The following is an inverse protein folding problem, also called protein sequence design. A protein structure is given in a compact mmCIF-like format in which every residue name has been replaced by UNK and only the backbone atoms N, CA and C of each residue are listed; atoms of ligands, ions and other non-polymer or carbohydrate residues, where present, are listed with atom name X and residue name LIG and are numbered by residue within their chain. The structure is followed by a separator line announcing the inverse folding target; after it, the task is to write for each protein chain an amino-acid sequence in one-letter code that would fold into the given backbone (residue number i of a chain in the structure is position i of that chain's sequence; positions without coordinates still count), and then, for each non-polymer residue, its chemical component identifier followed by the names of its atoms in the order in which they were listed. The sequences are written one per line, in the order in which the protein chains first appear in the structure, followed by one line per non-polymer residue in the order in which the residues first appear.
data_IF_527483551795
#
_entry.id   IF_527483551795
#
_cell.length_a   1.000
_cell.length_b   1.000
_cell.length_c   1.000
_cell.angle_alpha   90.00
_cell.angle_beta   90.00
_cell.angle_gamma   90.00
#
_symmetry.space_group_name_H-M   'P 1'
#
loop_
_entity.id
_entity.type
_entity.pdbx_description
1 polymer ?
#
# COMPACT_ATOMS: atom_id res chain seq x y z
N UNK A 1 19.55 -5.88 -8.75
CA UNK A 1 18.30 -5.78 -9.22
C UNK A 1 17.07 -5.50 -7.78
N UNK A 2 16.65 -4.30 -8.13
CA UNK A 2 15.98 -3.86 -7.04
C UNK A 2 14.18 -4.81 -7.51
N UNK A 3 13.55 -4.71 -6.40
CA UNK A 3 12.54 -5.72 -6.52
C UNK A 3 11.10 -5.14 -7.62
N UNK A 4 11.24 -3.98 -7.34
CA UNK A 4 10.21 -3.27 -8.51
C UNK A 4 10.65 -3.64 -10.27
N UNK A 5 12.16 -3.29 -9.93
CA UNK A 5 12.71 -3.61 -11.61
C UNK A 5 12.40 -4.76 -11.94
N UNK A 6 12.14 -6.00 -11.48
CA UNK A 6 12.09 -7.45 -11.67
C UNK A 6 10.66 -7.32 -12.10
N UNK A 7 9.47 -6.67 -12.17
CA UNK A 7 7.83 -6.42 -12.39
C UNK A 7 8.24 -5.94 -13.39
N UNK A 8 9.21 -4.42 -13.67
CA UNK A 8 9.25 -3.19 -15.05
C UNK A 8 10.17 -4.46 -16.12
N UNK A 9 10.82 -5.42 -16.18
CA UNK A 9 11.82 -5.98 -16.61
C UNK A 9 10.89 -6.75 -17.01
N UNK A 10 10.36 -8.09 -16.31
CA UNK A 10 9.41 -8.97 -16.87
C UNK A 10 7.94 -8.22 -18.15
N UNK A 11 7.87 -6.93 -17.57
CA UNK A 11 6.59 -6.20 -18.31
C UNK A 11 7.02 -5.91 -19.76
N UNK A 12 8.60 -5.59 -19.76
CA UNK A 12 8.88 -5.23 -20.95
C UNK A 12 9.70 -6.25 -22.07
N UNK A 13 9.57 -7.70 -21.57
CA UNK A 13 10.13 -8.32 -22.30
C UNK A 13 11.72 -8.75 -21.76
N UNK A 14 12.51 -7.84 -20.77
CA UNK A 14 14.20 -7.74 -20.84
C UNK A 14 13.90 -9.50 -19.95
N UNK A 15 13.03 -9.73 -19.27
CA UNK A 15 13.25 -11.39 -18.41
C UNK A 15 12.08 -11.80 -18.63
N UNK A 16 12.42 -12.95 -18.77
CA UNK A 16 11.50 -14.48 -18.90
C UNK A 16 11.07 -15.04 -17.84
N UNK A 17 11.53 -14.77 -16.37
CA UNK A 17 11.43 -15.08 -15.06
C UNK A 17 11.89 -14.62 -14.26
N UNK A 18 11.32 -14.29 -13.26
CA UNK A 18 12.10 -13.77 -11.70
C UNK A 18 11.42 -14.02 -10.54
N UNK A 19 11.96 -13.62 -9.36
CA UNK A 19 11.43 -13.46 -8.52
C UNK A 19 10.79 -12.18 -7.99
N UNK A 20 9.72 -11.74 -6.91
CA UNK A 20 8.99 -10.61 -6.51
C UNK A 20 8.05 -11.07 -5.56
N UNK A 21 7.53 -9.92 -4.81
CA UNK A 21 6.69 -9.50 -4.11
C UNK A 21 4.91 -9.54 -4.73
N UNK A 22 4.27 -10.17 -4.39
CA UNK A 22 2.97 -10.10 -5.41
C UNK A 22 2.72 -8.50 -4.90
N UNK A 23 2.76 -7.98 -3.63
CA UNK A 23 2.56 -6.54 -3.46
C UNK A 23 3.43 -5.56 -5.00
N UNK A 24 4.42 -5.71 -4.95
CA UNK A 24 4.66 -5.40 -6.53
C UNK A 24 4.09 -5.65 -7.87
N UNK A 25 3.81 -6.43 -7.82
CA UNK A 25 2.79 -6.88 -9.24
C UNK A 25 1.79 -6.47 -9.22
N UNK A 26 1.09 -6.15 -7.91
CA UNK A 26 -0.48 -6.06 -7.92
C UNK A 26 -0.31 -4.62 -7.80
N UNK A 27 0.67 -3.40 -7.58
CA UNK A 27 0.85 -2.29 -7.63
C UNK A 27 0.85 -1.60 -8.91
N UNK A 28 1.60 -2.28 -9.65
CA UNK A 28 2.25 -2.30 -11.30
C UNK A 28 0.95 -2.00 -12.27
N UNK A 29 1.08 -1.26 -12.95
CA UNK A 29 -0.35 -0.69 -14.00
C UNK A 29 -0.38 -2.32 -14.72
N UNK A 30 -1.97 -2.27 -15.25
CA UNK A 30 -2.94 -3.46 -15.60
C UNK A 30 -2.21 -3.80 -16.47
N UNK A 31 -1.64 -3.13 -17.40
CA UNK A 31 -1.21 -3.84 -18.61
C UNK A 31 0.44 -4.84 -18.86
N UNK A 32 1.10 -4.31 -17.57
CA UNK A 32 2.32 -5.28 -17.29
C UNK A 32 1.73 -6.59 -16.32
N UNK A 33 0.64 -6.28 -15.49
CA UNK A 33 0.13 -7.47 -14.92
C UNK A 33 -0.50 -8.38 -15.83
N UNK A 34 -1.39 -7.80 -16.98
CA UNK A 34 -1.45 -8.91 -17.99
C UNK A 34 -0.70 -9.77 -18.92
N UNK A 35 0.86 -9.20 -18.47
CA UNK A 35 1.86 -10.01 -19.41
C UNK A 35 2.82 -11.09 -18.26
N UNK A 36 2.19 -10.86 -17.03
CA UNK A 36 3.37 -11.37 -16.06
C UNK A 36 2.15 -12.61 -15.53
N UNK A 37 2.80 -13.43 -15.76
CA UNK A 37 1.88 -15.08 -14.61
C UNK A 37 2.69 -15.20 -13.35
N UNK A 38 1.69 -15.40 -12.48
CA UNK A 38 2.25 -16.27 -11.29
C UNK A 38 2.33 -17.65 -11.16
N UNK A 39 3.42 -18.28 -11.51
CA UNK A 39 3.87 -19.58 -11.44
C UNK A 39 3.64 -20.22 -10.09
N UNK A 40 3.91 -19.19 -8.58
CA UNK A 40 3.89 -20.19 -7.67
C UNK A 40 4.26 -18.96 -6.72
N UNK A 41 3.36 -18.97 -5.52
CA UNK A 41 3.31 -18.44 -4.60
C UNK A 41 4.46 -19.20 -3.77
N UNK A 42 5.52 -18.66 -3.27
CA UNK A 42 6.20 -19.05 -2.35
C UNK A 42 5.94 -19.33 -0.85
N UNK A 43 5.98 -20.18 0.01
CA UNK A 43 6.07 -20.09 1.39
C UNK A 43 6.73 -19.36 2.20
N UNK A 44 7.35 -17.99 1.83
CA UNK A 44 8.07 -16.98 2.81
C UNK A 44 7.37 -15.52 2.54
N UNK A 45 8.20 -14.69 3.08
CA UNK A 45 7.90 -13.49 3.27
C UNK A 45 6.64 -12.66 2.99
N UNK A 46 5.69 -13.42 3.79
CA UNK A 46 4.09 -13.39 4.06
C UNK A 46 4.18 -11.35 4.69
N UNK A 47 3.15 -11.20 4.36
CA UNK A 47 3.46 -9.45 4.74
C UNK A 47 2.02 -9.27 3.85
N UNK A 48 1.28 -7.81 4.82
CA UNK A 48 0.18 -6.94 4.32
C UNK A 48 0.58 -6.20 4.37
N UNK A 49 -0.24 -5.37 3.46
CA UNK A 49 -0.36 -4.09 3.05
C UNK A 49 -1.57 -3.60 3.64
N UNK A 50 -1.67 -2.68 4.75
CA UNK A 50 -2.58 -2.48 5.68
C UNK A 50 -2.56 -0.86 5.61
N UNK A 51 -3.67 0.09 6.10
CA UNK A 51 -3.93 1.33 6.76
C UNK A 51 -3.83 1.36 8.02
N UNK A 52 -2.38 2.28 8.18
CA UNK A 52 -2.55 2.58 9.39
C UNK A 52 -2.45 4.10 9.87
N UNK A 53 -2.78 4.08 11.09
CA UNK A 53 -3.21 5.68 11.69
C UNK A 53 -2.47 5.60 12.71
N UNK A 54 -1.84 7.43 13.06
CA UNK A 54 -1.57 7.49 14.20
C UNK A 54 -2.47 6.93 15.93
N UNK A 55 -1.83 6.27 16.83
CA UNK A 55 -2.42 5.93 17.99
C UNK A 55 -3.25 7.12 18.43
N UNK A 56 -3.07 8.64 18.69
CA UNK A 56 -3.80 9.15 19.57
C UNK A 56 -5.01 9.68 18.63
N UNK A 57 -5.55 9.10 17.60
CA UNK A 57 -6.66 9.13 16.95
C UNK A 57 -7.82 8.20 17.40
N UNK A 58 -8.28 7.43 18.58
CA UNK A 58 -8.80 7.03 19.21
C UNK A 58 -10.53 6.73 18.92
N UNK A 59 -11.38 7.76 17.89
CA UNK A 59 -12.37 7.49 17.35
C UNK A 59 -11.87 6.76 16.07
N UNK A 60 -11.35 6.59 15.87
CA UNK A 60 -11.30 6.17 14.42
C UNK A 60 -10.45 4.80 14.67
N UNK A 61 -11.32 3.92 14.39
CA UNK A 61 -11.01 2.38 14.09
C UNK A 61 -11.57 1.65 12.94
N UNK A 62 -12.42 1.87 12.14
CA UNK A 62 -12.68 1.61 10.52
C UNK A 62 -12.49 2.31 9.34
N UNK A 63 -12.75 2.00 8.54
CA UNK A 63 -12.21 2.67 6.89
C UNK A 63 -13.75 3.93 6.83
N UNK A 64 -14.80 3.71 7.81
CA UNK A 64 -16.10 4.32 7.98
C UNK A 64 -15.44 5.27 8.62
N UNK A 65 -14.97 5.21 9.71
CA UNK A 65 -14.86 6.19 10.55
C UNK A 65 -13.56 7.32 9.50
N UNK A 66 -12.68 6.44 9.06
CA UNK A 66 -11.73 7.59 8.49
C UNK A 66 -12.52 8.40 7.06
N UNK A 67 -13.27 8.00 6.74
CA UNK A 67 -14.32 8.88 5.87
C UNK A 67 -15.07 9.91 6.31
N UNK A 68 -15.36 9.44 7.77
CA UNK A 68 -15.80 11.07 8.04
C UNK A 68 -14.86 12.11 8.58
N UNK A 69 -13.33 11.77 9.05
CA UNK A 69 -12.77 12.14 9.50
C UNK A 69 -11.87 12.79 8.02
N UNK A 70 -11.75 12.10 7.21
CA UNK A 70 -11.24 12.77 6.05
C UNK A 70 -12.33 14.10 5.36
N UNK A 71 -13.64 13.57 5.64
CA UNK A 71 -14.58 14.64 5.12
C UNK A 71 -15.00 15.85 5.88
N UNK A 72 -14.65 15.71 6.89
CA UNK A 72 -14.52 17.30 8.13
C UNK A 72 -13.00 17.80 8.22
N UNK A 73 -12.22 16.83 7.56
CA UNK A 73 -11.01 17.80 7.35
C UNK A 73 -10.97 18.65 6.37
N UNK A 74 -11.47 17.99 5.16
CA UNK A 74 -11.58 18.92 4.23
C UNK A 74 -12.40 20.25 4.29
N UNK A 75 -14.14 19.65 5.08
CA UNK A 75 -14.82 21.16 5.30
C UNK A 75 -13.88 22.04 6.50
N UNK A 76 -13.15 21.65 7.40
CA UNK A 76 -12.65 22.47 8.16
C UNK A 76 -11.31 23.37 7.90
N UNK A 77 -10.10 22.35 7.12
CA UNK A 77 -8.93 22.86 6.49
C UNK A 77 -8.82 23.03 5.57
N UNK A 78 -9.71 23.18 4.73
CA UNK A 78 -9.90 23.63 3.25
C UNK A 78 -8.70 22.20 2.44
N UNK A 79 -8.69 21.28 2.83
CA UNK A 79 -7.66 20.46 2.31
C UNK A 79 -7.82 18.73 2.72
N UNK A 80 -7.14 18.28 1.93
CA UNK A 80 -7.80 17.05 1.59
C UNK A 80 -6.47 16.00 2.70
N UNK A 81 -6.84 14.91 3.51
CA UNK A 81 -5.96 14.02 3.84
C UNK A 81 -5.19 13.51 3.17
N UNK A 82 -3.83 13.46 3.49
CA UNK A 82 -2.39 13.24 2.98
C UNK A 82 -2.46 11.71 3.39
N UNK A 83 -2.41 10.83 2.50
CA UNK A 83 -1.97 9.46 3.21
C UNK A 83 -0.18 9.34 2.20
N UNK A 84 0.70 8.73 2.95
CA UNK A 84 2.05 8.47 2.54
C UNK A 84 2.23 6.96 2.21
N UNK A 85 2.55 6.42 0.94
CA UNK A 85 2.47 5.16 0.30
C UNK A 85 3.69 5.11 -0.84
N UNK A 86 3.76 3.81 -0.38
CA UNK A 86 4.51 3.60 -1.53
C UNK A 86 4.09 2.38 -2.80
N UNK A 87 2.63 2.42 -2.41
CA UNK A 87 1.94 1.84 -2.81
C UNK A 87 0.65 2.53 -3.51
N UNK A 88 0.38 3.83 -4.51
CA UNK A 88 -0.28 4.83 -4.88
C UNK A 88 -1.33 3.91 -5.13
N UNK A 89 -0.81 3.05 -6.28
CA UNK A 89 -2.04 2.49 -7.32
C UNK A 89 -3.20 1.59 -6.49
N UNK A 90 -2.52 0.48 -5.36
CA UNK A 90 -3.33 -0.19 -4.48
C UNK A 90 -3.69 0.39 -3.55
N UNK A 91 -3.22 1.69 -2.77
CA UNK A 91 -4.15 2.31 -1.75
C UNK A 91 -5.31 3.07 -2.77
N UNK A 92 -5.18 3.68 -3.64
CA UNK A 92 -6.44 4.77 -4.16
C UNK A 92 -7.31 3.56 -4.42
N UNK A 93 -7.10 2.82 -4.96
CA UNK A 93 -7.89 1.67 -5.48
C UNK A 93 -8.65 1.19 -4.56
N UNK A 94 -7.93 0.90 -3.19
CA UNK A 94 -8.91 0.59 -2.31
C UNK A 94 -9.74 1.25 -1.47
N UNK A 95 -9.13 2.77 -1.37
CA UNK A 95 -10.04 3.49 -0.67
C UNK A 95 -11.38 3.78 -1.25
N UNK A 96 -11.10 4.52 -2.83
CA UNK A 96 -11.88 4.48 -3.76
C UNK A 96 -13.29 3.02 -3.38
N UNK A 97 -12.59 2.40 -3.24
CA UNK A 97 -13.88 1.15 -2.80
C UNK A 97 -14.34 1.65 -1.70
N UNK A 98 -14.09 1.53 -0.76
CA UNK A 98 -14.40 1.43 0.62
C UNK A 98 -15.14 3.40 0.60
N UNK A 99 -14.94 3.91 -0.47
CA UNK A 99 -16.12 5.24 -0.51
C UNK A 99 -15.39 6.43 0.70
N UNK A 100 -14.06 6.24 0.28
CA UNK A 100 -13.28 7.74 0.96
C UNK A 100 -12.34 7.87 -0.57
N UNK A 101 -12.50 9.01 -0.55
CA UNK A 101 -12.46 10.08 -1.44
C UNK A 101 -11.90 11.27 -1.53
N UNK A 102 -12.10 11.71 0.10
CA UNK A 102 -11.26 13.00 0.11
C UNK A 102 -9.80 12.97 0.83
N UNK A 103 -8.49 12.41 -0.10
CA UNK A 103 -7.52 12.45 0.19
C UNK A 103 -6.19 12.54 -1.11
N UNK A 104 -5.35 12.64 -0.17
CA UNK A 104 -4.62 12.81 -1.23
C UNK A 104 -2.93 12.05 -1.23
N UNK A 105 -2.76 11.60 -1.97
CA UNK A 105 -1.62 10.40 -1.70
C UNK A 105 -0.23 10.96 -1.68
N UNK A 106 0.42 10.76 -1.04
CA UNK A 106 2.33 11.39 -1.07
C UNK A 106 2.89 10.30 -1.21
N UNK A 107 3.74 10.43 -2.32
CA UNK A 107 4.97 9.26 -2.63
C UNK A 107 5.77 9.24 -1.58
N UNK A 108 5.64 8.05 -0.67
CA UNK A 108 6.90 7.89 0.24
C UNK A 108 8.24 7.14 -0.23
N UNK A 109 9.50 7.77 0.04
CA UNK A 109 10.45 7.43 -0.76
C UNK A 109 11.30 6.58 0.47
N UNK A 110 10.55 6.41 1.79
CA UNK A 110 11.30 5.54 2.71
C UNK A 110 10.84 5.77 4.19
N UNK A 111 11.21 4.97 5.29
CA UNK A 111 10.63 5.62 6.33
C UNK A 111 8.81 6.07 6.31
N UNK A 112 8.35 5.39 5.70
CA UNK A 112 6.74 5.85 5.74
C UNK A 112 6.20 5.93 7.02
N UNK A 113 6.69 5.21 7.53
CA UNK A 113 5.92 4.99 9.32
C UNK A 113 6.48 6.48 10.13
N UNK A 114 7.45 7.23 9.75
CA UNK A 114 7.65 8.52 10.40
C UNK A 114 6.43 9.82 9.66
N UNK A 115 5.94 9.60 8.95
CA UNK A 115 5.42 10.73 8.19
C UNK A 115 4.27 11.57 9.18
N UNK A 116 3.73 10.49 9.69
CA UNK A 116 2.27 11.62 10.45
C UNK A 116 3.10 12.35 11.57
N UNK A 117 4.13 12.12 11.90
CA UNK A 117 4.81 12.70 12.97
C UNK A 117 5.87 13.88 12.42
N UNK A 118 6.40 13.45 11.20
CA UNK A 118 7.26 14.83 10.86
C UNK A 118 6.15 15.87 10.15
N UNK A 119 4.92 15.34 10.13
CA UNK A 119 3.93 16.74 9.62
C UNK A 119 3.83 16.69 7.78
N UNK A 120 4.58 15.56 7.30
CA UNK A 120 4.65 15.25 5.87
C UNK A 120 3.09 13.97 5.44
N UNK A 121 2.14 13.50 6.20
CA UNK A 121 1.19 13.21 5.96
C UNK A 121 0.32 12.96 6.99
N UNK A 122 -0.78 13.10 7.69
CA UNK A 122 -1.32 12.53 8.13
C UNK A 122 -1.76 11.01 8.47
N UNK A 123 -1.81 10.05 7.51
CA UNK A 123 -1.64 8.37 7.67
C UNK A 123 -1.28 7.95 6.59
N UNK A 124 -1.07 6.57 7.01
CA UNK A 124 -0.30 6.18 5.97
C UNK A 124 -0.79 4.87 5.44
N UNK A 125 -0.43 4.21 4.42
CA UNK A 125 -0.41 2.37 3.84
C UNK A 125 0.98 2.06 3.56
N UNK A 126 1.05 0.85 4.42
CA UNK A 126 2.63 0.32 4.87
C UNK A 126 2.30 -1.11 4.36
N UNK A 127 3.74 -1.48 4.61
CA UNK A 127 3.60 -3.17 4.30
C UNK A 127 4.11 -4.17 5.99
N UNK A 128 3.50 -4.82 6.36
CA UNK A 128 3.72 -5.24 7.57
C UNK A 128 3.52 -7.07 7.81
N UNK A 129 4.51 -7.08 8.67
CA UNK A 129 4.24 -8.42 8.46
C UNK A 129 3.66 -8.96 9.96
N UNK A 130 4.09 -8.40 11.10
CA UNK A 130 3.70 -8.38 12.65
C UNK A 130 3.63 -7.10 12.54
N UNK A 131 3.32 -5.79 12.45
CA UNK A 131 2.72 -4.66 12.75
C UNK A 131 3.58 -4.08 14.19
N UNK A 132 4.60 -4.49 13.87
CA UNK A 132 5.96 -4.40 15.22
C UNK A 132 6.32 -2.74 14.99
N UNK A 133 6.76 -2.48 14.04
CA UNK A 133 7.48 -1.39 13.37
C UNK A 133 6.19 -0.27 13.10
N UNK A 134 4.87 -0.62 12.78
CA UNK A 134 3.74 0.31 13.39
C UNK A 134 3.93 0.78 14.68
N UNK A 135 3.50 -0.49 15.37
CA UNK A 135 3.46 0.34 16.86
C UNK A 135 4.44 0.78 17.65
N UNK A 136 5.68 0.28 17.08
CA UNK A 136 6.84 0.77 18.14
C UNK A 136 7.17 2.75 17.10
N UNK A 137 6.34 3.02 16.02
CA UNK A 137 5.81 4.13 15.97
C UNK A 137 4.96 4.94 16.39
N UNK A 138 4.37 4.31 17.21
CA UNK A 138 2.91 4.73 17.74
C UNK A 138 1.85 5.16 16.62
N UNK A 139 1.63 3.87 15.49
CA UNK A 139 0.65 3.68 14.85
C UNK A 139 0.12 2.55 15.21
N UNK A 140 -1.17 2.41 14.56
CA UNK A 140 -2.21 1.09 14.87
C UNK A 140 -2.78 0.82 13.38
N UNK A 141 -3.37 -0.05 12.90
CA UNK A 141 -3.37 -0.77 11.67
C UNK A 141 -5.38 -0.43 11.73
N UNK A 142 -6.12 -0.09 11.14
CA UNK A 142 -7.62 0.11 11.25
C UNK A 142 -8.15 -1.56 10.96
N UNK A 143 -8.79 -1.54 11.39
CA UNK A 143 -9.54 -3.38 11.77
C UNK A 143 -10.16 -3.81 10.35
N UNK A 144 -10.24 -2.96 9.47
CA UNK A 144 -10.81 -3.08 8.15
C UNK A 144 -9.99 -2.27 6.87
N UNK A 145 -8.81 -2.35 7.62
CA UNK A 145 -7.48 -1.46 6.53
C UNK A 145 -6.29 -3.06 6.14
N UNK A 146 -7.19 -4.03 5.93
CA UNK A 146 -5.95 -4.90 5.25
C UNK A 146 -6.43 -4.63 3.47
N UNK A 147 -5.40 -3.98 2.95
CA UNK A 147 -5.62 -3.88 1.42
C UNK A 147 -5.14 -5.18 0.58
N UNK A 148 -3.88 -5.81 1.49
CA UNK A 148 -3.26 -7.12 0.27
C UNK A 148 -2.95 -7.81 1.09
N UNK A 149 -3.18 -9.42 1.05
CA UNK A 149 -1.94 -9.75 1.63
C UNK A 149 -0.91 -10.23 0.57
N UNK A 150 0.23 -10.53 0.65
CA UNK A 150 1.54 -10.52 0.00
C UNK A 150 2.40 -11.66 0.93
N UNK A 151 3.05 -12.43 -0.38
CA UNK A 151 4.22 -12.93 -0.47
C UNK A 151 4.84 -13.22 -1.38
N UNK A 152 6.30 -13.60 -1.65
CA UNK A 152 7.01 -13.83 -2.53
C UNK A 152 6.83 -15.18 -3.33
N UNK A 153 6.62 -14.29 -4.68
CA UNK A 153 6.50 -15.13 -5.76
C UNK A 153 7.51 -15.47 -6.82
N UNK A 154 7.16 -16.65 -7.58
CA UNK A 154 8.04 -16.98 -8.80
C UNK A 154 6.94 -16.52 -10.10
N UNK A 155 7.44 -15.60 -11.09
CA UNK A 155 6.72 -14.40 -12.03
C UNK A 155 7.36 -15.11 -12.91
N UNK A 156 6.63 -14.96 -14.24
CA UNK A 156 7.33 -15.67 -15.67
C UNK A 156 6.73 -14.45 -16.75
N UNK A 157 6.86 -14.08 -17.61
CA UNK A 157 6.41 -13.43 -18.68
C UNK A 157 5.34 -14.38 -19.52
N UNK A 158 4.49 -13.91 -19.72
CA UNK A 158 3.21 -14.96 -20.53
C UNK A 158 3.76 -14.52 -22.05
N UNK A 159 4.65 -15.42 -22.75
CA UNK A 159 4.51 -16.09 -24.05
C UNK A 159 3.15 -16.08 -24.81
N UNK A 160 3.14 -15.37 -25.81
CA UNK A 160 2.13 -15.75 -26.78
C UNK A 160 2.33 -16.48 -27.97
#
# INVERSE_FOLDING_TARGET
MHAREIIERLGDGSLDIGFSGFDLLKESEINTQNKINVIKKLNFGKSNLVVAIPDPWIDVQTIADLEEIAFEFRDKKKKRLRVATKYPNLTRDFLFSKGVTQFKLIDSLGATEAYPFTGSAELITDITSTGETLRANNLRILKDGEILKSQACILSLIHI
#
